data_IF_679735530785
#
_entry.id   IF_679735530785
#
_cell.length_a   1.000
_cell.length_b   1.000
_cell.length_c   1.000
_cell.angle_alpha   90.00
_cell.angle_beta   90.00
_cell.angle_gamma   90.00
#
_symmetry.space_group_name_H-M   'P 1'
#
loop_
_entity.id
_entity.type
_entity.pdbx_description
1 polymer ?
#
# COMPACT_ATOMS: atom_id res chain seq x y z
N UNK A 1 -4.66 3.37 13.05
CA UNK A 1 -3.62 2.97 12.60
C UNK A 1 -2.86 1.82 13.79
N UNK A 2 -2.84 0.70 13.27
CA UNK A 2 -2.72 -0.33 13.90
C UNK A 2 -1.07 -0.55 13.56
N UNK A 3 -0.75 -0.83 14.71
CA UNK A 3 0.96 -1.08 14.96
C UNK A 3 1.32 -2.32 14.37
N UNK A 4 0.64 -3.61 15.05
CA UNK A 4 0.74 -4.49 14.68
C UNK A 4 0.78 -4.75 13.22
N UNK A 5 -0.13 -4.04 12.14
CA UNK A 5 -0.07 -4.30 11.12
C UNK A 5 0.96 -4.07 10.35
N UNK A 6 1.35 -2.31 10.76
CA UNK A 6 2.43 -1.70 10.32
C UNK A 6 3.99 -3.15 10.44
N UNK A 7 3.99 -3.71 11.77
CA UNK A 7 5.12 -4.58 12.22
C UNK A 7 4.84 -6.09 11.34
N UNK A 8 3.54 -6.05 10.66
CA UNK A 8 2.96 -7.48 9.68
C UNK A 8 3.61 -6.71 8.52
N UNK A 9 3.79 -5.75 8.10
CA UNK A 9 3.87 -5.15 6.60
C UNK A 9 5.60 -4.69 6.31
N UNK A 10 6.46 -4.09 7.62
CA UNK A 10 7.99 -4.43 7.67
C UNK A 10 8.14 -5.55 7.39
N UNK A 11 7.90 -6.36 8.17
CA UNK A 11 8.79 -8.07 8.39
C UNK A 11 8.11 -8.45 6.77
N UNK A 12 6.92 -8.50 5.76
CA UNK A 12 6.61 -9.15 5.06
C UNK A 12 8.14 -8.46 3.65
N UNK A 13 7.73 -6.81 3.63
CA UNK A 13 9.08 -6.15 2.81
C UNK A 13 10.23 -6.81 2.89
N UNK A 14 10.46 -6.67 4.38
CA UNK A 14 12.43 -7.23 4.80
C UNK A 14 12.50 -8.81 3.90
N UNK A 15 11.44 -9.57 4.11
CA UNK A 15 11.96 -11.12 3.67
C UNK A 15 11.57 -10.68 2.44
N UNK A 16 11.39 -9.96 1.62
CA UNK A 16 11.36 -9.62 0.14
C UNK A 16 12.80 -9.26 -0.50
N UNK A 17 13.28 -8.06 0.38
CA UNK A 17 14.40 -7.20 0.55
C UNK A 17 15.33 -8.71 0.49
N UNK A 18 15.43 -9.07 1.99
CA UNK A 18 16.43 -10.41 1.71
C UNK A 18 16.22 -11.34 0.57
N UNK A 19 15.13 -11.97 -0.11
CA UNK A 19 15.31 -12.65 -1.10
C UNK A 19 16.20 -11.91 -2.45
N UNK A 20 15.97 -10.91 -2.34
CA UNK A 20 16.90 -10.05 -3.49
C UNK A 20 18.06 -10.26 -3.14
N UNK A 21 18.68 -10.41 -2.17
CA UNK A 21 19.99 -10.80 -1.65
C UNK A 21 20.53 -9.65 -0.87
N UNK A 22 20.07 -8.47 -0.23
CA UNK A 22 20.09 -7.71 0.95
C UNK A 22 20.03 -7.85 2.04
N UNK A 23 21.19 -7.54 2.98
CA UNK A 23 21.77 -7.70 4.25
C UNK A 23 20.54 -7.69 5.33
N UNK A 24 20.29 -8.51 6.43
CA UNK A 24 19.38 -8.10 7.32
C UNK A 24 19.01 -6.32 7.96
N UNK A 25 20.16 -5.75 7.55
CA UNK A 25 20.15 -3.87 8.34
C UNK A 25 19.37 -3.21 6.68
N UNK A 26 20.13 -3.55 5.19
CA UNK A 26 19.43 -2.80 4.65
C UNK A 26 17.99 -3.27 4.15
N UNK A 27 17.41 -4.87 4.00
CA UNK A 27 16.41 -4.93 3.95
C UNK A 27 15.31 -4.48 4.95
N UNK A 28 15.54 -4.31 5.99
CA UNK A 28 14.98 -3.72 7.28
C UNK A 28 14.58 -1.95 6.94
N UNK A 29 16.08 -1.58 6.68
CA UNK A 29 15.53 0.26 6.23
C UNK A 29 14.85 0.33 4.64
N UNK A 30 14.96 -0.39 3.81
CA UNK A 30 14.00 -0.77 2.79
C UNK A 30 13.06 -1.19 3.33
N UNK A 31 12.52 -1.95 3.81
CA UNK A 31 11.21 -2.02 4.06
C UNK A 31 10.66 -1.10 4.95
N UNK A 32 11.15 -0.25 6.12
CA UNK A 32 10.72 0.50 6.93
C UNK A 32 10.64 1.89 6.12
N UNK A 33 11.60 2.04 4.81
CA UNK A 33 11.22 3.49 3.56
C UNK A 33 10.16 3.11 3.00
N UNK A 34 9.75 1.68 2.29
CA UNK A 34 8.58 1.53 1.73
C UNK A 34 7.17 1.64 2.26
N UNK A 35 7.46 1.10 3.88
CA UNK A 35 6.08 1.30 4.26
C UNK A 35 5.63 2.50 4.91
N UNK A 36 6.73 3.32 5.58
CA UNK A 36 6.61 4.90 5.67
C UNK A 36 5.91 5.48 4.34
N UNK A 37 6.29 5.44 3.01
CA UNK A 37 5.91 5.94 1.71
C UNK A 37 4.42 6.06 1.80
N UNK A 38 4.21 4.11 2.02
CA UNK A 38 2.66 3.95 1.75
C UNK A 38 1.79 4.64 2.83
N UNK A 39 1.94 4.63 4.03
CA UNK A 39 1.34 5.17 5.15
C UNK A 39 1.48 7.08 4.65
N UNK A 40 2.09 7.69 4.14
CA UNK A 40 2.09 8.51 3.46
C UNK A 40 0.92 8.52 2.56
N UNK A 41 0.91 8.28 1.53
CA UNK A 41 -0.30 7.64 0.20
C UNK A 41 -1.14 7.85 0.44
N UNK A 42 -0.94 6.55 1.71
CA UNK A 42 -2.50 6.43 2.27
C UNK A 42 -2.96 7.53 2.88
N UNK A 43 -2.52 8.54 3.74
CA UNK A 43 -3.11 9.37 4.31
C UNK A 43 -3.61 10.71 2.94
N UNK A 44 -2.67 10.63 2.19
CA UNK A 44 -3.40 11.68 0.81
C UNK A 44 -4.54 11.04 0.06
N UNK A 45 -4.43 9.71 -0.10
CA UNK A 45 -5.76 8.92 -0.22
C UNK A 45 -7.10 9.27 0.29
N UNK A 46 -6.89 9.21 1.55
CA UNK A 46 -8.28 9.72 2.90
C UNK A 46 -8.16 10.80 2.96
N UNK A 47 -7.70 11.93 2.86
CA UNK A 47 -7.72 13.44 2.50
C UNK A 47 -8.82 13.22 1.57
N UNK A 48 -8.76 12.90 0.46
CA UNK A 48 -9.59 13.12 -0.30
C UNK A 48 -10.80 12.18 -0.68
N UNK A 49 -10.90 11.64 0.23
CA UNK A 49 -12.12 10.33 0.44
C UNK A 49 -12.17 9.78 2.06
N UNK A 50 -13.15 10.49 2.31
CA UNK A 50 -12.31 10.83 4.17
C UNK A 50 -13.62 9.93 4.66
N UNK A 51 -14.63 9.29 3.72
CA UNK A 51 -15.06 8.31 3.61
C UNK A 51 -14.58 6.67 4.42
N UNK A 52 -13.55 6.38 3.63
CA UNK A 52 -12.71 5.11 3.72
C UNK A 52 -12.14 4.63 4.69
N UNK A 53 -12.14 3.21 4.71
CA UNK A 53 -11.61 3.12 5.81
C UNK A 53 -9.83 3.13 5.62
N UNK A 54 -8.92 3.97 6.70
CA UNK A 54 -7.63 3.70 6.21
C UNK A 54 -6.69 2.50 6.86
N UNK A 55 -7.36 1.82 7.65
CA UNK A 55 -6.40 0.55 7.93
C UNK A 55 -6.64 -0.32 6.75
N UNK A 56 -7.83 -0.69 5.91
CA UNK A 56 -8.15 -1.23 5.11
C UNK A 56 -7.33 -0.86 3.29
N UNK A 57 -7.38 0.65 3.42
CA UNK A 57 -6.72 1.33 2.15
C UNK A 57 -4.99 0.91 2.35
N UNK A 58 -4.60 1.21 3.51
CA UNK A 58 -2.82 0.77 3.71
C UNK A 58 -2.53 -0.47 3.44
N UNK A 59 -3.64 -1.19 3.84
CA UNK A 59 -3.34 -2.61 3.87
C UNK A 59 -3.06 -3.30 2.31
N UNK A 60 -4.52 -2.61 1.51
CA UNK A 60 -4.32 -2.89 -0.14
C UNK A 60 -3.31 -2.28 -0.73
N UNK A 61 -3.29 -1.54 -0.14
CA UNK A 61 -1.79 -0.91 -0.82
C UNK A 61 -0.45 -1.55 -0.81
N UNK A 62 -0.47 -2.03 0.46
CA UNK A 62 0.74 -2.74 1.09
C UNK A 62 0.79 -4.19 0.24
N UNK A 63 -0.33 -5.01 0.14
CA UNK A 63 -0.39 -6.24 -0.17
C UNK A 63 -0.37 -6.07 -2.09
N UNK A 64 -0.63 -4.76 -2.47
CA UNK A 64 -0.08 -4.58 -3.60
C UNK A 64 0.91 -4.26 -3.83
N UNK A 65 1.90 -3.30 -3.01
CA UNK A 65 3.28 -3.45 -3.05
C UNK A 65 4.31 -4.50 -2.83
N UNK A 66 3.92 -5.63 -1.92
CA UNK A 66 4.12 -6.78 -1.99
C UNK A 66 4.63 -7.27 -3.48
N UNK A 67 3.79 -7.29 -4.33
CA UNK A 67 3.63 -8.27 -5.55
C UNK A 67 4.75 -7.59 -6.76
N UNK A 68 4.37 -6.00 -6.70
CA UNK A 68 5.36 -5.15 -7.43
C UNK A 68 6.86 -4.94 -7.04
N UNK A 69 7.20 -4.32 -5.36
CA UNK A 69 8.37 -4.78 -5.19
C UNK A 69 9.14 -5.96 -5.63
N UNK A 70 8.71 -7.51 -5.35
CA UNK A 70 9.21 -8.13 -5.80
C UNK A 70 9.94 -8.51 -7.54
N UNK A 71 9.42 -7.17 -8.17
CA UNK A 71 10.06 -7.29 -9.97
C UNK A 71 10.51 -5.69 -9.91
N UNK A 72 10.45 -4.72 -9.09
CA UNK A 72 11.20 -3.40 -9.41
C UNK A 72 12.08 -3.19 -7.77
N UNK A 73 13.17 -2.41 -8.32
CA UNK A 73 14.08 -2.05 -7.63
C UNK A 73 13.76 -0.61 -6.53
N UNK A 74 13.02 0.15 -7.63
CA UNK A 74 12.91 1.97 -7.19
C UNK A 74 11.38 1.95 -6.05
N UNK A 75 11.66 2.31 -5.02
CA UNK A 75 10.70 2.71 -4.06
C UNK A 75 10.09 3.57 -4.42
N UNK A 76 10.01 4.17 -5.18
CA UNK A 76 9.11 5.92 -5.47
C UNK A 76 8.43 5.28 -6.74
N UNK A 77 9.31 4.55 -7.22
CA UNK A 77 8.17 3.87 -8.51
C UNK A 77 6.90 2.82 -8.13
N UNK A 78 7.28 1.61 -7.17
CA UNK A 78 6.38 0.71 -6.19
C UNK A 78 5.20 1.90 -5.67
N UNK A 79 5.56 3.08 -5.66
CA UNK A 79 4.56 3.88 -4.89
C UNK A 79 3.84 4.50 -5.13
N UNK A 80 4.43 5.09 -6.68
CA UNK A 80 3.37 5.61 -7.47
C UNK A 80 2.65 4.68 -7.88
N UNK A 81 2.97 3.50 -8.42
CA UNK A 81 2.61 2.96 -9.24
C UNK A 81 1.34 2.19 -8.25
N UNK A 82 0.92 1.50 -7.23
CA UNK A 82 0.62 1.39 -5.92
C UNK A 82 -0.41 2.52 -5.52
N UNK A 83 -0.17 3.92 -5.79
CA UNK A 83 -1.23 5.02 -5.07
C UNK A 83 -2.17 5.24 -6.70
N UNK A 84 -1.56 5.17 -7.83
CA UNK A 84 -2.51 5.36 -9.42
C UNK A 84 -3.30 4.44 -9.10
N UNK A 85 -2.88 2.50 -9.17
CA UNK A 85 -3.65 1.97 -8.95
C UNK A 85 -4.97 1.50 -8.02
N UNK A 86 -4.43 2.36 -6.93
CA UNK A 86 -5.75 2.48 -5.43
C UNK A 86 -6.37 3.24 -6.03
N UNK A 87 -6.26 4.33 -6.30
CA UNK A 87 -7.20 5.70 -6.50
C UNK A 87 -7.68 5.15 -7.95
N UNK A 88 -7.48 4.27 -8.66
CA UNK A 88 -8.84 3.94 -9.78
C UNK A 88 -9.58 2.90 -9.45
N UNK A 89 -9.49 2.36 -8.49
CA UNK A 89 -9.98 0.96 -7.74
C UNK A 89 -11.23 1.72 -6.87
N UNK A 90 -10.69 3.17 -6.54
CA UNK A 90 -11.55 3.70 -5.43
C UNK A 90 -12.95 4.13 -6.12
N UNK A 91 -12.47 4.95 -7.60
CA UNK A 91 -13.37 5.85 -8.48
C UNK A 91 -14.50 4.62 -9.00
N UNK A 92 -13.88 3.13 -9.07
CA UNK A 92 -14.93 2.28 -9.61
C UNK A 92 -15.67 1.57 -8.73
N UNK A 93 -14.90 1.53 -7.37
CA UNK A 93 -15.87 0.82 -6.17
C UNK A 93 -17.04 2.23 -6.06
N UNK A 94 -16.76 3.36 -5.94
CA UNK A 94 -17.70 4.36 -5.88
C UNK A 94 -18.83 4.26 -6.91
N UNK A 95 -18.60 4.32 -8.15
CA UNK A 95 -19.01 3.78 -9.33
C UNK A 95 -20.18 2.43 -8.79
N UNK A 96 -19.63 1.91 -8.74
CA UNK A 96 -20.30 0.07 -8.48
C UNK A 96 -21.23 0.73 -7.64
N UNK A 97 -20.92 1.13 -6.16
CA UNK A 97 -21.46 1.24 -5.04
C UNK A 97 -22.42 2.15 -4.93
N UNK A 98 -23.04 3.45 -6.45
CA UNK A 98 -23.90 4.35 -6.32
C UNK A 98 -25.21 3.73 -7.34
N UNK A 99 -24.36 2.44 -8.20
CA UNK A 99 -25.03 1.67 -9.27
C UNK A 99 -26.06 1.19 -8.58
N UNK A 100 -25.40 -0.07 -7.76
CA UNK A 100 -26.14 -0.93 -6.65
C UNK A 100 -26.93 0.02 -5.42
N UNK A 101 -26.38 0.91 -5.06
CA UNK A 101 -27.44 2.05 -3.86
C UNK A 101 -28.98 2.29 -4.76
N UNK A 102 -29.17 2.54 -5.95
CA UNK A 102 -30.07 3.30 -6.36
C UNK A 102 -30.96 2.00 -6.99
N UNK A 103 -30.40 0.42 -6.87
CA UNK A 103 -31.58 -0.89 -7.22
C UNK A 103 -32.61 -0.98 -5.75
N UNK A 104 -33.71 0.29 -5.91
CA UNK A 104 -34.78 -0.52 -5.25
C UNK A 104 -35.60 -0.87 -6.12
#
# INVERSE_FOLDING_TARGET
>A
MNQDLILQQIGGISQIAKNKGLSEEEASNEAYTLVKGLLSKTNEIILKNPSLNKELIFHQMSTQAFGIYHSKDDIDEVLDSVFKSISEKIILSKKLSDEFSNLK
#
